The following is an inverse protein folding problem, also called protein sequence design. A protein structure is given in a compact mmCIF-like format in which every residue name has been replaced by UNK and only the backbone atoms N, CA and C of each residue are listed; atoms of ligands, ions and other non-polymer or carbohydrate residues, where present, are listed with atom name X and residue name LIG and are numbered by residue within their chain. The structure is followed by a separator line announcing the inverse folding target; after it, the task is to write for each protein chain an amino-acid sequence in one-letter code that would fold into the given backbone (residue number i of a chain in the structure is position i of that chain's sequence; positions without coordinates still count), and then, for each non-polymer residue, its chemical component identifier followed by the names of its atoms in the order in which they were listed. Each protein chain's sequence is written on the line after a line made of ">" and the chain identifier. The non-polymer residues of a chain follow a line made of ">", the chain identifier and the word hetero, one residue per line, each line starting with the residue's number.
data_IF_845100455152
#
_entry.id   IF_845100455152
#
_cell.length_a   1.000
_cell.length_b   1.000
_cell.length_c   1.000
_cell.angle_alpha   90.00
_cell.angle_beta   90.00
_cell.angle_gamma   90.00
#
_symmetry.space_group_name_H-M   'P 1'
#
loop_
_entity.id
_entity.type
_entity.pdbx_description
1 polymer ?
#
# COMPACT_ATOMS: atom_id res chain seq x y z
N UNK A 1 50.07 -27.18 38.92
CA UNK A 1 49.62 -25.90 39.68
C UNK A 1 48.80 -25.00 38.80
N UNK A 2 47.49 -25.88 38.80
CA UNK A 2 46.55 -25.25 37.69
C UNK A 2 45.88 -23.98 38.47
N UNK A 3 45.50 -23.28 37.64
CA UNK A 3 44.83 -21.73 37.68
C UNK A 3 43.60 -21.83 36.70
N UNK A 4 42.99 -22.24 37.15
CA UNK A 4 41.09 -21.97 36.64
C UNK A 4 40.76 -20.47 36.68
N UNK A 5 40.95 -19.92 36.00
CA UNK A 5 40.26 -18.95 35.49
C UNK A 5 39.09 -18.31 36.04
N UNK A 6 38.26 -17.86 36.56
CA UNK A 6 36.82 -17.57 37.18
C UNK A 6 36.09 -16.94 35.49
N UNK A 7 35.17 -17.44 35.57
CA UNK A 7 34.13 -16.44 34.72
C UNK A 7 33.56 -15.10 34.64
N UNK A 8 34.60 -14.20 34.22
CA UNK A 8 33.38 -13.01 34.41
C UNK A 8 32.24 -13.29 34.63
N UNK A 9 31.49 -12.46 35.49
CA UNK A 9 29.63 -12.45 35.25
C UNK A 9 29.19 -11.38 34.42
N UNK A 10 28.41 -11.50 33.34
CA UNK A 10 28.13 -10.87 32.50
C UNK A 10 26.90 -10.06 33.23
N UNK A 11 26.97 -8.61 33.70
CA UNK A 11 26.26 -7.91 34.46
C UNK A 11 24.69 -7.88 33.82
N UNK A 12 24.05 -7.89 34.38
CA UNK A 12 22.38 -8.23 34.09
C UNK A 12 21.88 -6.48 33.58
N UNK A 13 22.12 -6.47 32.30
CA UNK A 13 21.35 -5.05 31.60
C UNK A 13 20.08 -4.85 31.96
N UNK A 14 19.93 -3.75 32.62
CA UNK A 14 18.78 -3.15 33.05
C UNK A 14 17.93 -3.13 31.76
N UNK A 15 16.85 -3.58 31.36
CA UNK A 15 15.82 -3.73 30.08
C UNK A 15 15.73 -1.60 30.04
N UNK A 16 16.25 -1.48 29.31
CA UNK A 16 15.51 0.09 28.66
C UNK A 16 14.33 0.27 28.40
N UNK A 17 14.03 1.22 28.47
CA UNK A 17 12.42 1.71 28.21
C UNK A 17 12.51 1.51 26.61
N UNK A 18 10.95 1.54 26.65
CA UNK A 18 10.78 1.36 25.11
C UNK A 18 10.86 2.00 24.07
N UNK A 19 10.95 3.62 24.56
CA UNK A 19 11.45 4.63 24.35
C UNK A 19 12.64 4.76 23.81
N UNK A 20 13.61 4.02 24.74
CA UNK A 20 15.12 4.35 24.34
C UNK A 20 15.40 3.13 23.54
N UNK A 21 14.71 2.11 23.67
CA UNK A 21 14.95 0.66 22.46
C UNK A 21 14.60 1.15 21.30
N UNK A 22 13.27 2.19 21.64
CA UNK A 22 13.12 2.53 19.76
C UNK A 22 13.96 3.75 19.41
N UNK A 23 14.50 4.61 19.83
CA UNK A 23 15.50 5.54 19.89
C UNK A 23 17.02 4.67 19.50
N UNK A 24 17.66 3.47 20.51
CA UNK A 24 18.42 2.56 19.98
C UNK A 24 18.33 1.75 18.42
N UNK A 25 17.16 1.71 18.13
CA UNK A 25 16.99 0.73 17.00
C UNK A 25 16.84 1.87 16.14
N UNK A 26 16.54 3.04 16.18
CA UNK A 26 16.75 4.13 15.12
C UNK A 26 17.81 4.82 14.44
N UNK A 27 18.75 4.53 15.82
CA UNK A 27 20.34 4.93 15.73
C UNK A 27 20.92 3.63 15.22
N UNK A 28 20.49 2.52 15.31
CA UNK A 28 21.49 1.36 13.92
C UNK A 28 20.57 1.41 12.48
N UNK A 29 19.47 2.35 12.35
CA UNK A 29 18.86 1.62 11.49
C UNK A 29 19.48 2.36 10.19
N UNK A 30 19.50 1.28 8.96
CA UNK A 30 20.10 1.88 7.47
C UNK A 30 19.52 2.64 6.86
N UNK A 31 17.75 2.49 6.88
CA UNK A 31 17.11 3.40 6.64
C UNK A 31 16.07 3.30 7.06
N UNK A 32 14.55 4.63 7.32
CA UNK A 32 14.07 4.93 8.20
C UNK A 32 12.76 5.05 7.27
N UNK A 33 11.93 4.34 7.08
CA UNK A 33 10.48 4.69 6.96
C UNK A 33 9.40 5.66 7.96
N UNK A 34 9.15 6.47 7.55
CA UNK A 34 7.78 7.39 8.17
C UNK A 34 6.82 7.24 7.78
N UNK A 35 5.61 6.39 8.39
CA UNK A 35 4.09 7.15 7.82
C UNK A 35 3.39 8.08 8.48
N UNK A 36 2.83 8.73 8.29
CA UNK A 36 2.32 9.78 8.25
C UNK A 36 0.44 9.44 8.47
N UNK A 37 -0.28 8.96 9.66
CA UNK A 37 -1.29 8.35 10.11
C UNK A 37 -2.38 9.60 9.74
N UNK A 38 -2.15 10.81 10.38
CA UNK A 38 -2.82 11.34 10.33
C UNK A 38 -3.59 11.92 8.94
N UNK A 39 -2.36 12.19 7.98
CA UNK A 39 -2.27 12.34 7.00
C UNK A 39 -3.00 10.91 5.88
N UNK A 40 -3.19 9.87 6.33
CA UNK A 40 -3.80 8.76 6.27
C UNK A 40 -5.56 9.18 6.41
N UNK A 41 -5.50 9.66 7.54
CA UNK A 41 -7.05 9.83 8.18
C UNK A 41 -7.29 11.06 7.18
N UNK A 42 -6.58 12.36 6.89
CA UNK A 42 -7.32 13.39 6.21
C UNK A 42 -7.39 13.10 4.61
N UNK A 43 -6.61 12.25 3.85
CA UNK A 43 -7.02 11.66 2.76
C UNK A 43 -8.66 10.59 2.84
N UNK A 44 -8.67 9.79 3.75
CA UNK A 44 -10.08 9.14 3.97
C UNK A 44 -11.29 10.04 4.04
N UNK A 45 -10.91 11.35 4.96
CA UNK A 45 -11.69 11.99 5.03
C UNK A 45 -12.43 13.08 3.77
N UNK A 46 -11.30 13.22 3.70
CA UNK A 46 -11.67 14.23 1.84
C UNK A 46 -12.28 12.96 0.76
N UNK A 47 -11.87 11.82 0.78
CA UNK A 47 -12.37 10.89 0.19
C UNK A 47 -13.72 10.55 0.53
N UNK A 48 -14.52 10.33 2.25
CA UNK A 48 -15.43 10.41 2.94
C UNK A 48 -16.41 11.62 2.21
N UNK A 49 -15.54 12.86 2.27
CA UNK A 49 -16.97 13.75 2.01
C UNK A 49 -17.08 14.26 0.59
N UNK A 50 -16.75 12.86 -0.23
CA UNK A 50 -17.23 13.25 -1.95
C UNK A 50 -17.80 12.05 -1.68
N UNK A 51 -18.08 10.84 -0.82
CA UNK A 51 -19.09 9.62 -1.74
C UNK A 51 -20.46 9.95 -0.78
N UNK A 52 -20.60 11.54 0.27
CA UNK A 52 -22.37 11.84 0.92
C UNK A 52 -23.00 11.12 0.06
N UNK A 53 -24.21 10.46 -0.41
CA UNK A 53 -24.81 9.90 0.60
C UNK A 53 -24.13 8.53 0.86
N UNK A 54 -23.31 7.85 0.05
CA UNK A 54 -22.45 6.64 -0.16
C UNK A 54 -21.65 6.42 1.47
N UNK A 55 -21.30 4.98 1.56
CA UNK A 55 -20.22 4.94 2.64
C UNK A 55 -18.82 4.93 1.95
N UNK A 56 -18.05 5.68 2.84
CA UNK A 56 -16.55 5.49 2.27
C UNK A 56 -15.90 4.18 3.15
N UNK A 57 -15.52 3.25 2.69
CA UNK A 57 -14.56 2.01 3.21
C UNK A 57 -13.17 2.31 2.70
N UNK A 58 -12.38 1.47 3.59
CA UNK A 58 -11.15 1.71 3.14
C UNK A 58 -10.39 0.29 2.98
N UNK A 59 -9.60 -0.12 1.82
CA UNK A 59 -8.77 -0.83 1.06
C UNK A 59 -7.74 -1.02 2.06
N UNK A 60 -7.12 -1.89 2.35
CA UNK A 60 -6.44 -1.95 3.60
C UNK A 60 -5.39 -3.00 3.45
N UNK A 61 -5.45 -4.38 2.35
CA UNK A 61 -4.55 -5.32 1.65
C UNK A 61 -3.41 -4.77 1.71
N UNK A 62 -2.39 -5.65 1.46
CA UNK A 62 -0.70 -5.61 1.45
C UNK A 62 -0.33 -4.83 2.53
N UNK A 63 -1.23 -5.27 3.66
CA UNK A 63 0.07 -4.79 4.84
C UNK A 63 -0.24 -3.54 5.04
N UNK A 64 -1.43 -2.84 4.62
CA UNK A 64 -1.91 -1.12 4.13
C UNK A 64 -1.26 -0.76 2.86
N UNK A 65 -0.59 -0.92 2.01
CA UNK A 65 -0.04 -0.75 1.27
C UNK A 65 0.99 -0.62 1.09
N UNK A 66 1.83 -1.02 2.36
CA UNK A 66 3.04 -1.74 2.98
C UNK A 66 3.10 -0.99 4.06
N UNK A 67 2.44 0.10 4.42
CA UNK A 67 2.28 1.30 5.45
C UNK A 67 2.37 0.55 7.15
N UNK A 68 1.65 -0.37 6.76
CA UNK A 68 1.22 -1.16 8.40
C UNK A 68 -0.24 -1.60 8.38
N UNK A 69 -1.26 -2.72 8.32
CA UNK A 69 -2.28 -2.81 8.85
C UNK A 69 -2.80 -2.58 9.74
N UNK A 70 -2.39 -2.79 11.06
CA UNK A 70 -2.53 -2.29 12.70
C UNK A 70 -2.76 -1.42 12.99
N UNK A 71 -1.83 -0.12 12.72
CA UNK A 71 -1.72 1.19 12.76
C UNK A 71 -2.28 2.19 11.87
N UNK A 72 -2.39 1.36 11.30
CA UNK A 72 -3.53 2.36 9.59
C UNK A 72 -4.92 2.19 9.83
N UNK A 73 -5.52 0.69 10.45
CA UNK A 73 -6.41 0.42 10.68
C UNK A 73 -6.90 1.04 12.28
N UNK A 74 -6.38 1.19 13.24
CA UNK A 74 -7.17 1.74 14.60
C UNK A 74 -7.02 3.19 13.84
N UNK A 75 -5.76 3.89 13.56
CA UNK A 75 -6.39 5.12 12.80
C UNK A 75 -7.55 5.78 12.48
N UNK A 76 -7.79 5.00 11.20
CA UNK A 76 -8.80 5.14 10.43
C UNK A 76 -10.52 4.58 11.23
N UNK A 77 -10.76 3.60 12.20
CA UNK A 77 -11.49 3.00 12.94
C UNK A 77 -11.98 4.58 13.86
N UNK A 78 -10.24 4.79 14.56
CA UNK A 78 -10.63 6.28 15.30
C UNK A 78 -11.26 7.30 14.64
N UNK A 79 -10.93 7.45 13.40
CA UNK A 79 -11.55 8.38 12.17
C UNK A 79 -13.36 8.25 11.79
N UNK A 80 -13.89 7.02 12.21
CA UNK A 80 -14.87 6.50 11.67
C UNK A 80 -14.85 5.71 10.93
N UNK A 81 -14.09 5.28 10.30
CA UNK A 81 -14.26 4.34 9.08
C UNK A 81 -14.55 2.45 9.45
N UNK A 82 -15.84 2.69 8.95
CA UNK A 82 -16.24 0.99 9.55
C UNK A 82 -16.33 -0.70 8.89
N UNK A 83 -16.48 0.02 7.31
CA UNK A 83 -15.93 -1.36 6.36
C UNK A 83 -14.29 -0.82 5.73
N UNK A 84 -14.27 -2.53 6.02
CA UNK A 84 -12.47 -2.62 5.49
C UNK A 84 -12.86 -3.68 4.38
N UNK A 85 -11.66 -3.44 3.38
CA UNK A 85 -11.51 -4.48 2.43
C UNK A 85 -9.74 -5.09 2.67
N UNK A 86 -9.61 -6.02 2.45
CA UNK A 86 -8.46 -7.13 2.81
C UNK A 86 -7.95 -8.24 1.25
N UNK A 87 -6.70 -8.57 0.96
CA UNK A 87 -7.13 -9.58 0.14
C UNK A 87 -7.52 -11.07 0.35
N UNK A 88 -6.35 -11.12 1.75
CA UNK A 88 -6.27 -12.91 2.13
C UNK A 88 -7.19 -12.85 3.50
N UNK A 89 -6.94 -13.86 4.00
CA UNK A 89 -7.76 -14.03 4.86
C UNK A 89 -6.93 -13.77 6.42
N UNK A 90 -5.34 -13.84 6.00
CA UNK A 90 -4.40 -13.64 6.98
C UNK A 90 -4.54 -12.11 7.53
N UNK A 91 -4.69 -11.74 5.92
CA UNK A 91 -4.71 -9.76 6.40
C UNK A 91 -5.77 -9.52 7.40
N UNK A 92 -7.37 -10.56 7.14
CA UNK A 92 -8.68 -10.25 7.66
C UNK A 92 -8.14 -10.58 9.13
N UNK A 93 -7.61 -11.79 9.36
CA UNK A 93 -7.20 -11.76 11.08
C UNK A 93 -5.92 -10.62 11.45
N UNK A 94 -5.46 -9.83 10.72
CA UNK A 94 -4.57 -9.25 11.56
C UNK A 94 -5.27 -7.80 11.71
N UNK A 95 -6.51 -7.74 10.53
CA UNK A 95 -7.46 -6.30 10.68
C UNK A 95 -8.52 -6.78 11.70
N UNK A 96 -8.84 -7.78 12.06
CA UNK A 96 -9.55 -7.92 13.13
C UNK A 96 -9.04 -7.74 14.61
N UNK A 97 -7.65 -7.70 14.41
CA UNK A 97 -7.05 -7.72 15.64
C UNK A 97 -7.51 -6.47 16.15
N UNK A 98 -7.17 -5.69 14.89
CA UNK A 98 -6.84 -4.08 15.34
C UNK A 98 -8.03 -3.82 15.44
N UNK A 99 -9.52 -4.19 14.80
CA UNK A 99 -10.65 -3.52 15.55
C UNK A 99 -11.88 -4.54 15.24
N UNK A 100 -12.31 -5.12 16.60
CA UNK A 100 -13.22 -5.74 16.97
C UNK A 100 -14.75 -5.87 16.68
N UNK A 101 -15.09 -4.64 15.94
CA UNK A 101 -16.66 -4.69 15.09
C UNK A 101 -16.20 -3.84 13.71
N UNK A 102 -15.29 -3.91 13.55
CA UNK A 102 -15.12 -3.31 11.71
C UNK A 102 -16.07 -4.60 11.11
N UNK A 103 -16.25 -3.88 10.19
CA UNK A 103 -16.86 -4.93 8.31
C UNK A 103 -15.79 -5.07 8.00
N UNK A 104 -15.31 -6.61 7.74
CA UNK A 104 -14.41 -6.69 6.59
C UNK A 104 -14.51 -7.94 5.90
N UNK A 105 -14.24 -7.42 4.59
CA UNK A 105 -14.69 -8.01 3.08
C UNK A 105 -13.04 -8.85 2.97
N UNK A 106 -13.07 -10.08 2.73
CA UNK A 106 -12.10 -10.68 1.62
C UNK A 106 -12.46 -11.05 0.53
N UNK A 107 -11.17 -9.92 -0.68
CA UNK A 107 -11.46 -10.06 -1.87
C UNK A 107 -10.87 -11.37 -2.38
N UNK A 108 -9.79 -11.79 -2.17
CA UNK A 108 -9.90 -13.43 -2.92
C UNK A 108 -11.06 -14.44 -2.60
N UNK A 109 -11.69 -14.00 -1.75
CA UNK A 109 -13.34 -14.90 -1.97
C UNK A 109 -12.69 -16.44 -0.96
N UNK A 110 -13.32 -17.21 -0.65
CA UNK A 110 -13.88 -18.10 -0.37
C UNK A 110 -12.96 -19.62 -0.65
N UNK A 111 -11.85 -20.08 -0.19
CA UNK A 111 -11.14 -21.20 -0.65
C UNK A 111 -11.53 -22.29 -0.44
N UNK A 112 -11.93 -23.59 -0.72
CA UNK A 112 -12.89 -25.05 -0.51
C UNK A 112 -12.16 -25.24 0.80
N UNK A 113 -13.19 -25.36 1.55
CA UNK A 113 -13.22 -25.71 2.90
C UNK A 113 -12.31 -24.95 4.40
N UNK A 114 -12.45 -23.38 4.07
CA UNK A 114 -11.88 -22.58 4.37
C UNK A 114 -13.50 -21.79 5.82
N UNK A 115 -14.37 -22.09 5.14
CA UNK A 115 -15.31 -21.06 5.87
C UNK A 115 -15.41 -21.23 6.96
N UNK A 116 -15.22 -22.20 8.15
CA UNK A 116 -15.10 -22.23 9.42
C UNK A 116 -14.44 -21.11 9.97
N UNK A 117 -12.91 -20.78 8.84
CA UNK A 117 -11.66 -19.55 9.04
C UNK A 117 -12.50 -18.05 9.13
N UNK A 118 -13.59 -18.21 8.30
CA UNK A 118 -14.39 -16.63 7.77
C UNK A 118 -15.12 -16.59 9.28
N UNK A 119 -15.72 -17.36 10.27
CA UNK A 119 -16.10 -17.28 10.99
C UNK A 119 -15.63 -17.03 12.21
N UNK A 120 -14.50 -17.47 12.38
CA UNK A 120 -13.77 -17.42 13.70
C UNK A 120 -13.28 -15.80 13.35
N UNK A 121 -12.62 -15.54 12.45
CA UNK A 121 -12.38 -14.25 12.21
C UNK A 121 -13.42 -13.18 12.13
N UNK A 122 -14.92 -13.35 12.12
CA UNK A 122 -15.92 -13.18 11.49
C UNK A 122 -15.37 -11.93 10.34
N UNK A 123 -15.19 -12.21 9.48
CA UNK A 123 -15.33 -11.26 8.17
C UNK A 123 -16.11 -12.59 7.01
N UNK A 124 -16.17 -11.59 5.87
CA UNK A 124 -16.84 -11.97 4.89
C UNK A 124 -16.76 -12.32 3.27
N UNK A 125 -16.43 -13.54 3.05
CA UNK A 125 -15.86 -13.65 1.55
C UNK A 125 -16.66 -12.42 0.62
N UNK A 126 -15.69 -12.38 -0.50
CA UNK A 126 -16.28 -11.51 -1.92
C UNK A 126 -15.63 -12.58 -3.14
N UNK A 127 -17.53 -13.22 -2.65
CA UNK A 127 -17.50 -14.27 -3.71
C UNK A 127 -17.68 -13.68 -5.09
N UNK A 128 -16.62 -15.00 -6.31
CA UNK A 128 -16.91 -14.08 -7.42
C UNK A 128 -16.78 -15.18 -8.66
N UNK A 129 -17.61 -16.71 -7.92
CA UNK A 129 -17.78 -17.87 -8.76
C UNK A 129 -19.04 -18.71 -8.19
N UNK A 130 -19.95 -19.41 -8.97
CA UNK A 130 -21.28 -20.26 -8.64
C UNK A 130 -20.66 -21.06 -7.82
N UNK A 131 -19.84 -21.97 -8.07
CA UNK A 131 -18.95 -23.33 -6.94
C UNK A 131 -18.70 -22.73 -5.75
N UNK A 132 -17.86 -21.31 -6.04
CA UNK A 132 -17.91 -20.88 -3.97
C UNK A 132 -18.77 -20.36 -3.71
N UNK A 133 -20.34 -20.04 -4.10
CA UNK A 133 -21.09 -20.02 -3.13
C UNK A 133 -21.77 -20.96 -2.88
N UNK A 134 -22.07 -22.10 -4.35
CA UNK A 134 -22.60 -23.09 -3.28
C UNK A 134 -21.38 -24.18 -2.43
N UNK A 135 -20.80 -23.71 -1.99
CA UNK A 135 -19.65 -24.09 -1.02
C UNK A 135 -19.89 -23.22 0.11
N UNK A 136 -20.06 -22.32 -0.12
CA UNK A 136 -20.54 -20.90 1.07
C UNK A 136 -22.56 -21.66 1.73
N UNK A 137 -22.73 -21.83 0.84
CA UNK A 137 -24.25 -21.79 1.02
C UNK A 137 -24.00 -23.28 2.21
N UNK A 138 -23.37 -24.31 1.51
CA UNK A 138 -23.03 -25.48 2.18
C UNK A 138 -22.92 -25.37 3.64
N UNK A 139 -21.46 -24.05 3.65
CA UNK A 139 -21.24 -24.19 5.10
C UNK A 139 -21.82 -23.31 6.15
N UNK A 140 -22.55 -22.55 5.62
CA UNK A 140 -23.92 -21.56 6.22
C UNK A 140 -25.19 -22.15 6.65
N UNK A 141 -25.55 -23.36 6.25
CA UNK A 141 -26.38 -24.69 6.27
C UNK A 141 -25.86 -25.28 7.19
N UNK A 142 -25.01 -25.39 7.38
CA UNK A 142 -23.83 -26.49 8.45
C UNK A 142 -24.02 -26.08 9.68
N UNK A 143 -23.13 -24.74 9.96
CA UNK A 143 -23.11 -24.25 10.92
C UNK A 143 -23.94 -23.22 11.30
N UNK A 144 -25.49 -23.36 10.64
CA UNK A 144 -25.75 -21.62 11.17
C UNK A 144 -25.12 -20.30 11.04
N UNK A 145 -24.13 -20.01 9.96
CA UNK A 145 -23.34 -18.93 10.19
C UNK A 145 -24.55 -18.00 9.22
N UNK A 146 -24.57 -16.68 9.67
CA UNK A 146 -24.96 -15.56 9.14
C UNK A 146 -24.18 -14.54 9.22
N UNK A 147 -23.00 -14.09 9.05
CA UNK A 147 -22.16 -13.23 8.84
C UNK A 147 -21.73 -12.28 7.72
N UNK A 148 -22.38 -13.21 6.66
CA UNK A 148 -22.92 -12.54 5.42
C UNK A 148 -21.76 -13.06 4.29
N UNK A 149 -21.78 -12.80 2.90
CA UNK A 149 -20.73 -12.49 2.05
C UNK A 149 -21.22 -10.97 0.79
N UNK A 150 -20.29 -11.24 0.18
CA UNK A 150 -20.47 -10.31 -0.99
C UNK A 150 -20.23 -10.81 -2.16
N UNK A 151 -21.25 -10.57 -3.54
CA UNK A 151 -21.06 -11.00 -4.95
C UNK A 151 -20.10 -9.94 -5.56
N UNK A 152 -19.25 -10.45 -6.14
CA UNK A 152 -18.68 -9.81 -7.43
C UNK A 152 -18.85 -10.28 -8.25
N UNK A 153 -19.58 -9.62 -9.64
CA UNK A 153 -20.37 -9.28 -10.60
C UNK A 153 -18.75 -8.76 -11.48
N UNK A 154 -18.26 -9.55 -12.62
CA UNK A 154 -17.70 -8.65 -14.15
C UNK A 154 -18.77 -7.61 -14.95
N UNK A 155 -18.33 -6.79 -14.71
CA UNK A 155 -18.71 -5.86 -16.02
C UNK A 155 -17.94 -5.46 -16.99
N UNK A 156 -16.68 -6.01 -17.01
CA UNK A 156 -15.83 -5.94 -18.26
C UNK A 156 -14.41 -5.78 -17.84
N UNK A 157 -13.84 -6.04 -16.53
CA UNK A 157 -12.24 -6.08 -16.45
C UNK A 157 -12.04 -7.17 -16.69
N UNK A 158 -12.83 -8.58 -16.98
CA UNK A 158 -12.23 -10.01 -17.10
C UNK A 158 -11.40 -10.84 -16.11
N UNK A 159 -11.49 -10.22 -14.86
CA UNK A 159 -10.42 -10.99 -14.04
C UNK A 159 -11.26 -11.72 -12.83
N UNK A 160 -12.10 -11.59 -12.06
CA UNK A 160 -13.06 -12.12 -11.37
C UNK A 160 -13.87 -11.25 -11.03
N UNK A 161 -15.19 -12.30 -10.89
CA UNK A 161 -16.36 -11.79 -10.64
C UNK A 161 -17.75 -12.78 -11.55
N UNK A 162 -18.80 -13.06 -10.71
CA UNK A 162 -20.23 -14.18 -12.09
C UNK A 162 -20.03 -12.89 -13.27
N UNK A 163 -19.98 -13.80 -14.29
CA UNK A 163 -21.01 -13.17 -15.11
C UNK A 163 -22.20 -12.48 -15.04
N UNK A 164 -22.68 -12.03 -15.89
CA UNK A 164 -23.81 -11.23 -15.83
C UNK A 164 -25.05 -12.19 -15.88
N UNK A 165 -25.18 -13.07 -16.61
CA UNK A 165 -25.71 -14.37 -16.36
C UNK A 165 -25.94 -14.99 -15.81
N UNK A 166 -24.68 -15.47 -14.54
CA UNK A 166 -25.00 -15.64 -13.83
C UNK A 166 -25.60 -15.04 -12.58
N UNK A 167 -25.17 -13.97 -13.02
CA UNK A 167 -25.92 -12.91 -11.45
C UNK A 167 -27.32 -12.54 -11.75
N UNK A 168 -27.96 -12.49 -12.84
CA UNK A 168 -29.28 -12.60 -12.80
C UNK A 168 -29.69 -13.83 -12.64
N UNK A 169 -29.46 -15.13 -12.71
CA UNK A 169 -29.91 -16.14 -12.27
C UNK A 169 -30.05 -16.47 -10.49
N UNK A 170 -28.68 -15.36 -9.98
CA UNK A 170 -28.96 -15.00 -8.56
C UNK A 170 -30.23 -14.78 -8.41
N UNK A 171 -30.24 -13.40 -8.75
CA UNK A 171 -31.79 -12.51 -8.27
C UNK A 171 -32.82 -12.95 -7.65
N UNK A 172 -34.13 -14.08 -8.20
CA UNK A 172 -35.03 -14.43 -7.51
C UNK A 172 -34.50 -14.95 -6.01
N UNK A 173 -33.45 -15.83 -6.29
CA UNK A 173 -33.01 -16.50 -4.60
C UNK A 173 -32.64 -15.57 -3.69
N UNK A 174 -31.73 -14.42 -3.74
CA UNK A 174 -31.30 -13.15 -2.89
C UNK A 174 -32.83 -12.42 -2.86
N UNK A 175 -33.81 -12.21 -3.24
CA UNK A 175 -34.96 -11.06 -3.62
C UNK A 175 -35.60 -11.94 -2.85
N UNK A 176 -35.88 -13.36 -2.27
CA UNK A 176 -36.57 -14.35 -1.07
C UNK A 176 -36.24 -13.85 0.19
N UNK A 177 -35.01 -13.39 0.16
CA UNK A 177 -34.29 -13.03 1.77
C UNK A 177 -33.71 -14.22 2.09
N UNK A 178 -33.03 -14.00 3.26
CA UNK A 178 -32.19 -15.44 3.76
C UNK A 178 -31.27 -16.08 2.71
N UNK A 179 -30.36 -14.98 2.54
CA UNK A 179 -29.62 -15.53 1.54
C UNK A 179 -28.59 -15.21 1.94
N UNK A 180 -28.13 -14.36 3.17
CA UNK A 180 -26.83 -13.76 3.80
C UNK A 180 -26.02 -12.63 2.73
N UNK A 181 -26.12 -12.29 2.03
CA UNK A 181 -25.51 -11.39 0.78
C UNK A 181 -25.40 -9.80 1.34
N UNK A 182 -24.65 -9.54 1.73
CA UNK A 182 -24.20 -8.23 2.31
C UNK A 182 -24.12 -6.93 1.43
N UNK A 183 -23.47 -7.26 0.29
CA UNK A 183 -23.04 -5.97 -0.59
C UNK A 183 -22.85 -6.95 -2.04
N UNK A 184 -23.48 -6.16 -3.06
CA UNK A 184 -23.20 -6.66 -4.62
C UNK A 184 -22.20 -5.74 -4.75
N UNK A 185 -20.74 -6.29 -5.91
CA UNK A 185 -19.80 -4.78 -6.22
C UNK A 185 -19.36 -5.49 -7.22
N UNK A 186 -18.74 -4.76 -8.23
CA UNK A 186 -17.82 -4.80 -9.22
C UNK A 186 -16.65 -4.16 -9.11
N UNK A 187 -15.61 -3.52 -10.11
CA UNK A 187 -14.76 -3.04 -9.91
C UNK A 187 -14.20 -2.62 -11.79
N UNK A 188 -14.09 -1.11 -11.55
CA UNK A 188 -13.59 -0.48 -12.74
C UNK A 188 -12.23 -0.68 -12.97
N UNK A 189 -11.91 -1.03 -14.80
CA UNK A 189 -10.95 -1.36 -15.12
C UNK A 189 -10.18 0.35 -15.80
N UNK A 190 -10.77 1.37 -16.07
CA UNK A 190 -9.94 1.86 -16.55
C UNK A 190 -10.40 3.24 -15.92
N UNK A 191 -10.34 3.33 -14.56
CA UNK A 191 -11.05 4.55 -14.07
C UNK A 191 -10.25 5.59 -13.33
N UNK A 192 -8.73 5.52 -13.98
CA UNK A 192 -7.55 6.15 -13.77
C UNK A 192 -7.86 7.62 -15.02
N UNK A 193 -7.92 6.84 -16.36
CA UNK A 193 -8.15 7.56 -17.59
C UNK A 193 -9.82 8.20 -17.25
N UNK A 194 -10.04 9.64 -17.05
CA UNK A 194 -11.63 9.46 -16.87
C UNK A 194 -12.46 9.81 -18.04
N UNK A 195 -11.53 9.83 -19.41
CA UNK A 195 -12.32 9.47 -20.38
C UNK A 195 -13.18 8.17 -21.00
N UNK A 196 -11.48 6.92 -20.48
CA UNK A 196 -12.36 6.01 -21.09
C UNK A 196 -13.68 5.22 -21.30
N UNK A 197 -13.81 4.87 -22.57
CA UNK A 197 -15.09 4.84 -22.69
C UNK A 197 -15.76 3.41 -21.93
N UNK A 198 -15.11 2.69 -21.71
CA UNK A 198 -14.86 1.24 -20.45
C UNK A 198 -15.78 2.27 -19.48
N UNK A 199 -15.53 2.85 -18.40
CA UNK A 199 -16.05 3.44 -17.31
C UNK A 199 -17.47 3.39 -17.56
N UNK A 200 -18.17 4.45 -18.63
CA UNK A 200 -19.15 4.38 -18.42
C UNK A 200 -20.20 2.88 -18.95
N UNK A 201 -19.64 2.35 -19.66
CA UNK A 201 -20.25 0.88 -19.53
C UNK A 201 -20.46 0.04 -18.75
N UNK A 202 -18.85 -0.04 -17.76
CA UNK A 202 -19.30 -0.43 -16.68
C UNK A 202 -20.30 -0.15 -15.42
N UNK A 203 -20.18 1.18 -15.70
CA UNK A 203 -21.18 1.61 -15.10
C UNK A 203 -22.63 1.65 -15.08
N UNK A 204 -22.74 1.32 -16.53
CA UNK A 204 -24.49 1.02 -16.97
C UNK A 204 -24.86 0.28 -16.91
N UNK A 205 -23.69 -1.02 -16.93
CA UNK A 205 -23.92 -2.56 -16.97
C UNK A 205 -24.26 -3.35 -15.48
N UNK A 206 -23.46 -2.50 -14.24
CA UNK A 206 -23.16 -2.80 -13.50
C UNK A 206 -24.88 -2.14 -11.97
N UNK A 207 -25.37 -0.86 -12.50
CA UNK A 207 -26.64 -0.20 -12.55
C UNK A 207 -27.93 -1.34 -12.89
N UNK A 208 -27.64 -1.47 -14.08
CA UNK A 208 -28.98 -2.63 -14.60
C UNK A 208 -28.44 -4.18 -13.97
N UNK A 209 -27.74 -4.67 -13.32
CA UNK A 209 -27.74 -5.88 -12.72
C UNK A 209 -28.13 -5.32 -11.07
N UNK A 210 -27.16 -4.48 -10.78
CA UNK A 210 -27.15 -3.98 -8.74
C UNK A 210 -29.11 -3.76 -8.67
N UNK A 211 -29.48 -2.95 -9.64
CA UNK A 211 -30.86 -2.55 -9.16
C UNK A 211 -31.88 -4.13 -8.97
N UNK A 212 -31.67 -4.52 -9.49
CA UNK A 212 -32.36 -6.16 -9.50
C UNK A 212 -32.27 -6.93 -8.43
N UNK A 213 -30.92 -6.37 -7.45
CA UNK A 213 -31.19 -7.13 -5.76
C UNK A 213 -31.69 -6.36 -4.42
N UNK A 214 -32.66 -6.62 -4.45
CA UNK A 214 -33.75 -5.34 -3.81
C UNK A 214 -32.92 -5.69 -2.06
N UNK A 215 -32.57 -4.43 -1.33
CA UNK A 215 -32.14 -4.32 -0.32
C UNK A 215 -30.86 -4.62 -0.08
N UNK A 216 -29.87 -5.00 -1.35
CA UNK A 216 -28.72 -5.43 -1.31
C UNK A 216 -27.87 -4.19 -1.40
N UNK A 217 -27.38 -3.66 -0.75
CA UNK A 217 -26.45 -2.46 -1.10
C UNK A 217 -25.21 -2.65 -2.47
N UNK A 218 -24.90 -1.70 -3.15
CA UNK A 218 -23.95 -1.79 -4.34
C UNK A 218 -22.56 -1.24 -4.17
N UNK A 219 -21.99 -1.34 -5.42
CA UNK A 219 -20.45 -0.68 -4.82
C UNK A 219 -19.68 -1.10 -6.19
N UNK A 220 -19.25 0.17 -6.51
CA UNK A 220 -18.12 -0.12 -8.14
C UNK A 220 -17.14 0.91 -7.63
N UNK A 221 -16.95 2.16 -6.68
CA UNK A 221 -15.31 3.19 -7.12
C UNK A 221 -14.87 2.62 -6.35
N UNK A 222 -13.56 2.60 -7.10
CA UNK A 222 -11.77 2.40 -6.26
C UNK A 222 -11.63 3.45 -6.11
N UNK A 223 -10.44 3.96 -6.09
CA UNK A 223 -9.72 5.51 -5.62
C UNK A 223 -9.81 6.61 -7.13
N UNK A 224 -9.83 5.96 -7.96
CA UNK A 224 -10.11 6.80 -9.37
C UNK A 224 -11.33 7.16 -9.68
N UNK A 225 -12.24 5.97 -9.67
CA UNK A 225 -13.50 5.95 -9.77
C UNK A 225 -14.32 7.27 -8.79
N UNK A 226 -13.80 6.84 -7.30
CA UNK A 226 -14.42 8.28 -6.44
C UNK A 226 -14.24 9.58 -7.37
N UNK A 227 -13.83 9.84 -8.24
CA UNK A 227 -13.34 10.95 -9.24
C UNK A 227 -14.47 11.05 -10.41
N UNK A 228 -14.72 10.08 -10.75
CA UNK A 228 -15.56 9.88 -12.38
C UNK A 228 -16.84 10.54 -11.81
N UNK A 229 -17.37 11.08 -10.36
CA UNK A 229 -18.82 11.37 -10.44
C UNK A 229 -19.46 10.42 -9.89
N UNK A 230 -20.82 11.28 -9.92
CA UNK A 230 -21.99 10.35 -8.85
C UNK A 230 -22.34 8.95 -9.08
N UNK A 231 -22.41 9.28 -10.51
CA UNK A 231 -23.02 7.68 -11.45
C UNK A 231 -22.50 6.64 -10.88
N UNK A 232 -20.74 6.90 -10.17
CA UNK A 232 -19.95 5.86 -9.93
C UNK A 232 -20.10 5.48 -8.49
N UNK A 233 -20.77 6.31 -7.49
CA UNK A 233 -20.14 6.02 -6.10
C UNK A 233 -21.05 4.88 -5.84
N UNK A 234 -22.69 4.46 -5.99
CA UNK A 234 -23.35 3.33 -5.40
C UNK A 234 -23.88 3.86 -4.07
N UNK A 235 -23.90 2.58 -3.33
CA UNK A 235 -23.91 3.01 -2.04
C UNK A 235 -22.53 2.34 -0.98
N UNK A 236 -21.38 2.43 -1.41
CA UNK A 236 -20.43 1.64 -0.92
C UNK A 236 -19.07 2.17 -2.00
N UNK A 237 -18.38 3.58 -1.41
CA UNK A 237 -17.16 3.50 -2.15
C UNK A 237 -15.79 2.80 -1.43
N UNK A 238 -14.81 2.08 -2.39
CA UNK A 238 -13.49 1.29 -1.70
C UNK A 238 -12.49 1.87 -2.04
N UNK A 239 -12.01 3.08 -1.72
CA UNK A 239 -10.37 3.76 -1.79
C UNK A 239 -9.56 2.55 -1.43
N UNK A 240 -7.97 2.82 -2.15
CA UNK A 240 -7.19 1.95 -1.51
C UNK A 240 -6.27 3.15 -1.50
N UNK A 241 -5.47 3.00 -3.20
CA UNK A 241 -4.18 3.78 -3.33
C UNK A 241 -4.36 5.60 -2.99
N UNK A 242 -5.55 5.60 -3.17
CA UNK A 242 -5.51 7.58 -2.80
C UNK A 242 -5.64 7.52 -1.28
N UNK A 243 -5.85 6.43 -0.26
CA UNK A 243 -5.50 6.85 1.06
C UNK A 243 -4.02 6.83 1.27
N UNK A 244 -3.02 6.52 0.64
CA UNK A 244 -1.47 6.44 0.70
C UNK A 244 -1.10 7.51 0.35
N UNK A 245 -2.01 7.86 -0.56
CA UNK A 245 -1.20 9.27 -0.97
C UNK A 245 -0.90 9.19 -2.98
N UNK A 246 -1.34 8.31 -3.77
CA UNK A 246 -1.23 7.58 -4.80
C UNK A 246 -2.13 8.64 -5.35
N UNK A 247 -1.48 8.96 -6.32
CA UNK A 247 -2.71 9.98 -7.24
C UNK A 247 -3.75 9.02 -7.95
N UNK A 248 -4.86 9.33 -7.59
CA UNK A 248 -6.35 8.63 -7.78
C UNK A 248 -6.75 9.37 -9.77
N UNK A 249 -6.11 10.66 -9.89
CA UNK A 249 -6.22 11.46 -11.27
C UNK A 249 -5.14 11.94 -11.91
N UNK A 250 -4.26 10.30 -12.09
CA UNK A 250 -3.04 10.88 -13.14
C UNK A 250 -3.13 12.17 -13.83
N UNK A 251 -4.15 12.53 -14.66
CA UNK A 251 -4.32 13.55 -15.47
C UNK A 251 -4.07 15.06 -15.27
N UNK A 252 -4.32 15.25 -13.88
CA UNK A 252 -4.39 16.05 -12.94
C UNK A 252 -3.34 16.30 -11.81
N UNK A 253 -3.44 17.20 -11.23
CA UNK A 253 -2.88 17.36 -10.05
C UNK A 253 -2.84 16.43 -8.93
N UNK A 254 -2.05 15.81 -8.35
CA UNK A 254 -2.81 15.09 -7.01
C UNK A 254 -3.69 15.83 -6.27
N UNK A 255 -4.86 15.06 -5.80
CA UNK A 255 -5.17 15.69 -4.66
C UNK A 255 -5.04 15.10 -3.08
N UNK A 256 -4.27 14.24 -3.32
CA UNK A 256 -4.02 13.43 -2.22
C UNK A 256 -3.13 14.44 -1.34
N UNK A 257 -3.02 13.90 0.21
CA UNK A 257 -1.47 14.54 0.94
C UNK A 257 -0.73 13.34 0.71
N UNK A 258 0.53 13.19 0.19
CA UNK A 258 1.61 12.51 0.86
C UNK A 258 1.69 11.33 2.13
N UNK A 259 1.72 9.96 2.46
CA UNK A 259 1.63 9.81 3.33
C UNK A 259 2.79 9.25 3.91
N UNK A 260 4.26 8.97 3.15
CA UNK A 260 5.20 8.55 3.35
C UNK A 260 6.24 8.92 3.39
N UNK A 261 7.13 9.11 4.01
CA UNK A 261 8.92 9.92 3.87
C UNK A 261 9.87 8.56 4.24
N UNK A 262 10.73 8.46 3.07
CA UNK A 262 11.55 7.17 2.69
C UNK A 262 12.92 8.55 3.15
N UNK A 263 14.03 7.61 4.04
CA UNK A 263 15.42 8.23 4.10
C UNK A 263 16.30 6.99 4.74
N UNK A 264 17.27 7.05 4.22
CA UNK A 264 18.33 5.94 4.21
C UNK A 264 19.59 6.42 4.22
N UNK A 265 20.82 5.94 5.24
CA UNK A 265 21.77 6.65 5.54
C UNK A 265 23.20 6.88 4.97
N UNK A 266 23.86 7.20 4.86
CA UNK A 266 24.67 7.43 4.25
C UNK A 266 25.97 6.95 4.65
N UNK A 267 26.78 5.70 4.48
CA UNK A 267 27.78 5.11 4.93
C UNK A 267 29.12 4.94 4.47
N UNK A 268 29.49 5.58 3.21
CA UNK A 268 30.62 6.04 2.90
C UNK A 268 30.54 7.15 1.85
N UNK A 269 31.27 8.14 1.69
CA UNK A 269 31.78 9.29 0.92
C UNK A 269 33.22 9.05 -0.17
N UNK A 270 32.85 8.95 -1.53
CA UNK A 270 33.95 8.56 -2.05
C UNK A 270 34.03 9.67 -3.23
N UNK A 271 35.55 9.45 -3.40
CA UNK A 271 36.03 10.37 -4.35
C UNK A 271 36.66 9.55 -5.40
N UNK A 272 36.00 9.57 -6.76
CA UNK A 272 36.39 9.00 -8.26
C UNK A 272 37.06 10.15 -9.00
N UNK A 273 38.01 9.71 -9.76
CA UNK A 273 38.82 10.07 -11.16
C UNK A 273 37.74 10.28 -11.92
N UNK A 274 38.17 11.05 -13.00
CA UNK A 274 37.25 11.00 -14.63
C UNK A 274 37.63 9.98 -15.54
N UNK A 275 36.53 9.00 -15.95
CA UNK A 275 36.95 7.88 -16.65
C UNK A 275 36.82 6.81 -15.67
N UNK A 276 36.78 6.62 -14.50
CA UNK A 276 36.52 5.44 -13.29
C UNK A 276 34.93 5.23 -13.45
N UNK A 277 34.60 4.36 -13.64
CA UNK A 277 33.04 3.32 -13.49
C UNK A 277 32.66 3.38 -12.39
N UNK A 278 31.32 3.18 -12.22
CA UNK A 278 30.78 3.23 -10.78
C UNK A 278 29.28 2.05 -11.13
N UNK A 279 29.43 1.40 -10.43
CA UNK A 279 28.81 0.02 -9.76
C UNK A 279 28.96 -1.55 -10.69
N UNK A 280 27.72 -2.32 -10.69
CA UNK A 280 28.04 -3.74 -11.29
C UNK A 280 27.21 -2.82 -13.15
N UNK A 281 28.53 -3.76 -13.80
CA UNK A 281 28.37 -3.69 -15.13
C UNK A 281 29.23 -2.91 -15.60
N UNK A 282 29.76 -2.08 -14.99
CA UNK A 282 30.66 -0.38 -15.25
C UNK A 282 29.65 0.85 -16.28
N UNK A 283 28.53 0.60 -16.12
CA UNK A 283 27.42 1.38 -17.60
C UNK A 283 27.19 2.90 -16.96
N UNK A 284 27.97 2.75 -15.96
CA UNK A 284 27.90 4.78 -15.55
C UNK A 284 29.76 4.69 -15.44
N UNK A 285 29.96 6.66 -15.96
CA UNK A 285 31.47 6.63 -16.18
C UNK A 285 31.07 7.62 -16.00
N UNK A 286 32.33 8.43 -14.76
CA UNK A 286 32.67 9.60 -14.14
C UNK A 286 33.35 10.69 -15.48
N UNK A 287 32.37 11.42 -15.76
CA UNK A 287 33.11 12.84 -17.11
C UNK A 287 33.76 13.47 -16.07
N UNK A 288 33.67 14.03 -14.64
CA UNK A 288 34.79 14.90 -14.38
C UNK A 288 35.13 14.18 -12.89
N UNK A 289 35.84 14.54 -11.86
CA UNK A 289 36.48 14.33 -10.42
C UNK A 289 35.06 14.38 -9.66
N UNK A 290 34.46 13.53 -9.39
CA UNK A 290 32.81 12.92 -8.67
C UNK A 290 33.38 12.51 -7.42
N UNK A 291 32.46 13.36 -6.43
CA UNK A 291 32.24 12.92 -5.23
C UNK A 291 30.91 11.89 -5.16
N UNK A 292 30.84 10.78 -4.52
CA UNK A 292 29.63 9.77 -4.20
C UNK A 292 29.23 9.97 -2.76
N UNK A 293 28.02 9.75 -2.65
CA UNK A 293 27.62 9.40 -1.33
C UNK A 293 27.49 7.81 -1.63
N UNK A 294 27.80 7.11 -1.10
CA UNK A 294 26.75 5.41 -0.61
C UNK A 294 26.09 5.09 0.13
N UNK A 295 25.07 4.65 -0.30
CA UNK A 295 23.71 4.60 1.00
C UNK A 295 23.28 3.53 0.81
N UNK A 296 23.08 3.52 2.30
CA UNK A 296 22.42 1.75 2.71
C UNK A 296 21.25 1.74 2.46
N UNK A 297 20.85 1.31 0.70
CA UNK A 297 19.51 1.07 0.66
C UNK A 297 20.07 0.35 -0.75
N UNK A 298 18.93 -0.63 -1.10
CA UNK A 298 19.00 -1.26 -2.34
C UNK A 298 17.79 -1.61 -2.74
N UNK A 299 17.96 -2.99 -3.89
CA UNK A 299 16.58 -3.44 -4.62
C UNK A 299 16.26 -4.40 -3.59
N UNK A 300 17.00 -5.16 -2.33
CA UNK A 300 16.63 -5.89 -1.21
C UNK A 300 15.57 -5.14 -0.64
N UNK A 301 16.11 -4.28 0.01
CA UNK A 301 14.91 -3.12 0.64
C UNK A 301 13.59 -2.72 -0.12
N UNK A 302 13.33 -2.71 -1.50
CA UNK A 302 12.14 -2.76 -2.57
C UNK A 302 12.61 -1.23 -3.34
N UNK A 303 13.65 -0.78 -2.95
CA UNK A 303 13.59 0.49 -4.07
C UNK A 303 14.40 -0.54 -5.29
N UNK A 304 13.53 0.36 -6.08
CA UNK A 304 13.57 -0.31 -7.49
C UNK A 304 15.24 -0.20 -8.23
N UNK A 305 16.01 -1.55 -9.15
CA UNK A 305 16.94 -1.47 -9.73
C UNK A 305 16.56 -0.57 -10.87
N UNK A 306 15.37 0.22 -11.31
CA UNK A 306 15.43 1.01 -12.57
C UNK A 306 15.83 2.10 -12.18
N UNK A 307 15.76 2.28 -10.81
CA UNK A 307 15.85 3.95 -10.39
C UNK A 307 17.57 4.40 -11.01
N UNK A 308 18.42 3.43 -10.72
CA UNK A 308 19.78 3.25 -11.08
C UNK A 308 20.02 4.17 -12.62
N UNK A 309 21.01 4.84 -12.46
CA UNK A 309 21.31 5.44 -13.96
C UNK A 309 22.98 4.90 -14.85
N UNK A 310 22.90 5.20 -15.77
CA UNK A 310 23.61 4.52 -17.32
C UNK A 310 23.89 5.54 -17.77
N UNK A 311 24.94 5.43 -18.34
CA UNK A 311 25.59 6.47 -19.32
C UNK A 311 24.85 6.71 -20.47
N UNK A 312 24.25 7.69 -20.54
CA UNK A 312 22.83 8.37 -21.28
C UNK A 312 21.93 8.00 -21.26
N UNK A 313 21.46 7.60 -19.61
CA UNK A 313 19.95 7.03 -19.49
C UNK A 313 20.13 7.92 -18.16
N UNK A 314 18.60 8.47 -18.34
CA UNK A 314 18.67 9.28 -16.83
C UNK A 314 18.61 8.49 -15.64
N UNK A 315 19.06 8.77 -14.51
CA UNK A 315 18.49 7.84 -13.39
C UNK A 315 17.10 8.96 -12.08
N UNK A 316 16.85 8.17 -11.51
CA UNK A 316 16.20 9.20 -10.41
C UNK A 316 17.00 9.40 -9.73
N UNK A 317 16.09 10.34 -9.13
CA UNK A 317 17.04 11.49 -8.11
C UNK A 317 16.37 11.06 -6.24
N UNK A 318 17.36 11.75 -5.52
CA UNK A 318 17.20 11.41 -4.39
C UNK A 318 17.13 13.23 -3.45
N UNK A 319 17.42 13.35 -2.68
CA UNK A 319 17.53 14.33 -1.93
C UNK A 319 18.66 14.55 -0.73
N UNK A 320 19.50 15.23 -0.60
CA UNK A 320 20.38 15.00 0.50
C UNK A 320 20.98 16.58 0.33
N UNK A 321 20.93 16.91 1.69
CA UNK A 321 20.91 18.32 2.45
C UNK A 321 20.10 19.04 1.72
N UNK A 322 18.75 18.98 0.86
CA UNK A 322 17.90 19.67 0.65
C UNK A 322 17.93 19.75 -0.67
N UNK A 323 19.30 19.42 -1.27
CA UNK A 323 19.33 19.29 -3.50
C UNK A 323 18.92 17.87 -3.58
N UNK A 324 18.49 17.96 -4.96
CA UNK A 324 18.13 16.77 -5.63
C UNK A 324 19.45 16.56 -6.60
N UNK A 325 20.04 15.12 -6.14
CA UNK A 325 20.91 14.57 -6.61
C UNK A 325 20.58 13.56 -7.50
N UNK A 326 20.96 12.98 -8.49
CA UNK A 326 21.03 11.58 -9.60
C UNK A 326 21.65 10.68 -8.56
N UNK A 327 21.47 9.83 -9.15
CA UNK A 327 22.02 7.98 -8.77
C UNK A 327 23.04 7.62 -9.86
N UNK A 328 24.18 7.67 -9.34
CA UNK A 328 25.23 6.56 -10.07
C UNK A 328 25.30 5.80 -10.43
N UNK A 329 25.32 5.13 -11.33
CA UNK A 329 25.04 3.93 -11.86
C UNK A 329 24.23 2.88 -11.35
N UNK A 330 24.16 1.79 -11.21
CA UNK A 330 23.04 0.70 -11.23
C UNK A 330 23.14 0.24 -9.68
N UNK A 331 22.20 0.13 -9.25
CA UNK A 331 21.43 -0.21 -7.95
C UNK A 331 21.91 -1.41 -7.76
N UNK A 332 22.58 -1.43 -6.32
CA UNK A 332 23.05 -2.93 -5.73
C UNK A 332 22.09 -3.56 -4.93
N UNK A 333 22.16 -4.74 -4.46
CA UNK A 333 21.10 -5.65 -3.89
C UNK A 333 20.75 -4.50 -2.42
N UNK A 334 21.79 -3.88 -1.50
CA UNK A 334 21.88 -3.44 -0.47
C UNK A 334 22.38 -1.82 -0.16
N UNK A 335 23.08 -1.64 -1.40
CA UNK A 335 23.23 -0.22 -1.81
C UNK A 335 23.44 0.83 -3.08
N UNK A 336 23.10 1.84 -2.68
CA UNK A 336 23.58 2.82 -4.11
C UNK A 336 24.22 3.64 -4.03
N UNK A 337 24.93 4.69 -5.12
CA UNK A 337 25.57 5.26 -5.33
C UNK A 337 24.96 6.54 -5.89
N UNK A 338 25.23 7.94 -5.19
CA UNK A 338 24.31 9.23 -5.59
C UNK A 338 26.03 10.38 -5.82
N UNK A 339 25.73 10.72 -6.90
CA UNK A 339 26.24 11.79 -7.20
C UNK A 339 25.95 13.64 -6.51
N UNK A 340 27.39 13.71 -5.56
CA UNK A 340 26.80 14.43 -4.91
C UNK A 340 28.28 16.10 -4.89
N UNK A 341 28.87 15.65 -6.03
CA UNK A 341 29.32 16.92 -6.77
C UNK A 341 29.23 17.95 -6.48
N UNK A 342 28.04 18.24 -6.98
CA UNK A 342 27.59 19.99 -7.22
C UNK A 342 27.15 20.40 -5.27
N UNK A 343 27.26 19.56 -4.70
CA UNK A 343 27.01 19.85 -3.27
C UNK A 343 28.41 21.31 -2.41
N UNK A 344 28.16 21.70 -1.55
CA UNK A 344 29.17 22.40 -1.03
C UNK A 344 29.85 21.19 0.19
N UNK A 345 31.03 21.54 0.03
CA UNK A 345 32.23 20.41 0.93
C UNK A 345 31.17 20.10 2.46
N UNK A 346 31.91 19.15 3.14
CA UNK A 346 31.10 18.75 4.28
C UNK A 346 29.49 19.04 4.37
N UNK A 347 28.57 19.15 3.30
CA UNK A 347 27.36 19.21 3.58
C UNK A 347 26.64 17.80 3.80
N UNK A 348 27.48 17.06 3.07
CA UNK A 348 27.10 15.28 2.89
C UNK A 348 28.23 14.97 3.89
N UNK A 349 27.95 14.16 4.62
CA UNK A 349 29.00 13.27 5.10
C UNK A 349 28.51 11.85 5.63
N UNK A 350 29.52 10.65 6.17
CA UNK A 350 28.73 9.50 7.08
C UNK A 350 28.05 9.52 8.26
N UNK A 351 27.03 8.37 8.30
CA UNK A 351 25.97 8.95 9.11
C UNK A 351 24.93 9.92 8.26
N UNK A 352 24.74 10.85 8.23
CA UNK A 352 23.95 11.69 7.60
C UNK A 352 22.64 11.16 6.71
N UNK A 353 21.60 11.49 6.79
CA UNK A 353 20.11 10.79 5.88
C UNK A 353 19.84 11.56 4.83
N UNK A 354 19.78 10.32 3.77
CA UNK A 354 19.17 10.93 2.26
C UNK A 354 18.26 11.28 2.40
N UNK A 355 17.24 11.54 1.86
CA UNK A 355 16.13 11.46 1.68
C UNK A 355 15.97 10.77 -0.02
N UNK A 356 15.05 9.64 -0.20
CA UNK A 356 14.61 8.74 -1.44
C UNK A 356 12.87 8.86 -1.14
N UNK A 357 12.06 9.08 -0.58
CA UNK A 357 10.74 9.67 -0.70
C UNK A 357 10.25 10.50 -0.05
N UNK A 358 9.34 11.49 -0.62
CA UNK A 358 9.47 12.58 0.75
C UNK A 358 10.08 14.10 0.36
N UNK A 359 9.82 15.05 0.65
CA UNK A 359 10.43 16.13 0.59
C UNK A 359 10.72 16.65 -0.91
N UNK A 360 9.70 16.40 -1.23
CA UNK A 360 8.91 17.07 -2.86
C UNK A 360 9.55 15.87 -3.88
N UNK A 361 9.70 14.34 -3.61
CA UNK A 361 9.58 13.39 -4.60
C UNK A 361 8.70 12.24 -3.98
N UNK A 362 7.20 12.54 -4.80
CA UNK A 362 6.59 11.56 -4.58
C UNK A 362 6.73 10.34 -4.78
N UNK A 363 5.43 9.26 -4.69
CA UNK A 363 5.78 7.85 -5.33
C UNK A 363 5.64 7.73 -6.26
N UNK A 364 4.31 8.69 -7.02
CA UNK A 364 4.02 8.19 -8.48
C UNK A 364 5.12 9.14 -8.99
N UNK A 365 5.81 10.23 -8.89
CA UNK A 365 7.36 10.85 -10.03
C UNK A 365 8.43 9.46 -9.98
N UNK A 366 8.38 8.54 -8.95
CA UNK A 366 9.36 7.16 -8.89
C UNK A 366 8.52 6.13 -9.78
N UNK A 367 7.52 6.13 -9.52
CA UNK A 367 6.53 4.67 -10.33
C UNK A 367 7.24 5.17 -11.63
N UNK A 368 6.83 6.43 -12.26
CA UNK A 368 6.85 7.18 -13.55
C UNK A 368 8.15 6.39 -14.07
N UNK A 369 9.11 7.06 -13.44
CA UNK A 369 10.71 6.50 -13.85
C UNK A 369 11.06 5.54 -13.33
N UNK A 370 10.31 4.31 -12.72
CA UNK A 370 10.36 2.82 -12.90
C UNK A 370 9.51 2.09 -13.52
N UNK A 371 8.78 2.77 -14.50
CA UNK A 371 8.23 2.25 -15.64
C UNK A 371 6.85 1.21 -14.75
N UNK A 372 6.45 1.77 -13.57
CA UNK A 372 5.32 1.24 -12.91
C UNK A 372 4.30 2.24 -12.84
N UNK A 373 3.40 1.71 -11.34
CA UNK A 373 2.69 2.59 -10.59
C UNK A 373 2.84 2.81 -9.30
N UNK A 374 2.26 4.08 -8.49
CA UNK A 374 2.60 3.91 -7.17
C UNK A 374 2.43 3.10 -5.94
N UNK A 375 1.45 2.16 -6.66
CA UNK A 375 1.22 0.87 -5.79
C UNK A 375 2.00 0.01 -5.53
N UNK A 376 2.87 -0.13 -6.79
CA UNK A 376 3.70 -1.47 -6.76
C UNK A 376 4.80 -0.71 -5.81
N UNK A 377 5.33 0.52 -5.79
CA UNK A 377 6.40 1.32 -5.19
C UNK A 377 6.06 1.03 -3.59
N UNK A 378 4.50 1.33 -3.31
CA UNK A 378 4.13 1.53 -1.81
C UNK A 378 4.73 -0.02 -1.10
N UNK A 379 4.20 -1.05 -2.23
CA UNK A 379 3.89 -2.37 -1.34
C UNK A 379 5.25 -3.57 -1.98
N UNK A 380 6.14 -2.51 -2.36
CA UNK A 380 7.31 -3.53 -2.53
C UNK A 380 8.62 -2.69 -1.69
N UNK A 381 7.85 -1.83 -0.71
CA UNK A 381 9.10 -0.99 0.14
C UNK A 381 9.06 -2.42 2.06
N UNK A 382 10.24 -2.82 1.81
CA UNK A 382 10.79 -3.73 2.57
C UNK A 382 10.32 -3.77 3.78
N UNK A 383 10.84 -5.17 4.64
CA UNK A 383 10.61 -4.99 6.25
C UNK A 383 11.86 -4.55 7.26
N UNK A 384 12.96 -4.25 6.29
CA UNK A 384 14.55 -4.16 6.89
C UNK A 384 14.40 -2.25 7.16
N UNK A 385 13.19 -1.30 6.65
CA UNK A 385 13.30 -0.24 7.28
C UNK A 385 12.92 -0.56 8.25
N UNK A 386 13.60 0.68 9.32
CA UNK A 386 12.71 0.81 10.90
C UNK A 386 11.48 1.39 10.37
N UNK A 387 10.09 1.48 11.10
CA UNK A 387 9.18 2.33 10.77
C UNK A 387 8.89 3.03 11.61
N UNK A 388 8.25 4.27 11.62
CA UNK A 388 7.93 5.21 12.18
C UNK A 388 6.66 5.52 12.17
N UNK A 389 5.75 6.09 12.37
CA UNK A 389 4.13 6.28 13.11
C UNK A 389 4.43 7.63 13.67
N UNK A 390 3.77 8.59 12.78
CA UNK A 390 3.35 10.20 13.32
C UNK A 390 2.01 9.77 13.32
N UNK A 391 1.37 10.31 14.74
CA UNK A 391 -0.13 10.84 14.99
C UNK A 391 0.13 12.38 15.84
N UNK A 392 -0.69 13.06 15.97
CA UNK A 392 -0.72 14.89 16.43
C UNK A 392 0.26 15.37 15.44
N UNK A 393 -0.34 16.55 14.82
CA UNK A 393 0.72 17.92 14.78
C UNK A 393 1.67 17.78 16.13
N UNK A 394 2.37 17.69 16.56
CA UNK A 394 3.51 18.63 16.94
C UNK A 394 3.48 19.79 16.26
N UNK A 395 2.93 20.79 17.11
CA UNK A 395 2.65 22.00 17.03
C UNK A 395 4.17 22.87 17.71
#
# INVERSE_FOLDING_TARGET
>A
MNLVSDPKTIASGSALSPEANQAAALAAATGVLTIDLDAIVANWRKLESRSVPAECAAVVKADAYGCGIDPVMRALVAAGCKTFFVATLDEARAARAASALATIYVLDGCFQNCGDKFAEIDCKPVIGDLNELAEWDVFCRRTGWAGGAAIHIDTGMNRLGLTIEDAQGLVPRINAGNHGISLVMSHLACAENLHHPLNARQAASFREIAQQFTGVPASLANSSGTFLGPQFQFDLMRPGAALYGVNPTPEADNPMTPVIELKARIVQIRNVARGDSVGYGATWTARRPTRLAIVSTGYADGYFRAAGGADGVRSAEVIVAGQRCPIAGRISMDLMAIDITDLPDKTARRGHMVTLIGGGITVDELAHHFGTIGYEVLTSLGKRYARIYKTGASS
#
